data_IF_432617593251
#
_entry.id   IF_432617593251
#
_cell.length_a   1.000
_cell.length_b   1.000
_cell.length_c   1.000
_cell.angle_alpha   90.00
_cell.angle_beta   90.00
_cell.angle_gamma   90.00
#
_symmetry.space_group_name_H-M   'P 1'
#
loop_
_entity.id
_entity.type
_entity.pdbx_description
1 polymer ?
#
# COMPACT_ATOMS: atom_id res chain seq x y z
N UNK A 1 19.66 -16.33 12.69
CA UNK A 1 20.66 -16.49 12.08
C UNK A 1 20.97 -15.46 12.42
N UNK A 2 20.38 -14.29 11.35
CA UNK A 2 20.09 -12.95 11.11
C UNK A 2 20.68 -12.04 12.75
N UNK A 3 20.17 -12.06 14.03
CA UNK A 3 20.30 -11.73 15.03
C UNK A 3 21.79 -11.52 15.53
N UNK A 4 22.34 -12.76 15.23
CA UNK A 4 23.80 -13.19 15.32
C UNK A 4 24.95 -12.31 14.25
N UNK A 5 24.02 -12.40 13.36
CA UNK A 5 24.86 -11.36 12.41
C UNK A 5 25.29 -9.54 12.75
N UNK A 6 23.46 -8.99 13.27
CA UNK A 6 23.49 -7.85 13.43
C UNK A 6 24.32 -7.79 14.75
N UNK A 7 24.28 -8.74 15.85
CA UNK A 7 25.09 -8.47 17.21
C UNK A 7 26.50 -8.63 16.78
N UNK A 8 26.87 -9.23 16.05
CA UNK A 8 28.64 -9.47 15.70
C UNK A 8 28.97 -8.71 14.67
N UNK A 9 28.38 -7.69 14.19
CA UNK A 9 28.72 -6.78 13.06
C UNK A 9 29.53 -5.46 13.98
N UNK A 10 29.52 -5.31 14.95
CA UNK A 10 30.08 -3.85 15.83
C UNK A 10 30.31 -4.46 17.09
N UNK A 11 31.18 -5.82 16.90
CA UNK A 11 31.84 -6.32 18.13
C UNK A 11 33.13 -5.44 18.31
N UNK A 12 34.21 -5.28 16.99
CA UNK A 12 35.53 -4.60 17.61
C UNK A 12 35.46 -3.45 17.88
N UNK A 13 34.08 -2.82 17.52
CA UNK A 13 34.24 -1.41 18.29
C UNK A 13 33.67 -1.48 19.43
N UNK A 14 32.93 -2.56 19.90
CA UNK A 14 32.52 -2.82 21.40
C UNK A 14 33.79 -2.86 22.02
N UNK A 15 34.67 -3.86 21.82
CA UNK A 15 35.55 -4.58 22.33
C UNK A 15 37.07 -2.99 22.95
N UNK A 16 36.59 -2.00 21.72
CA UNK A 16 37.37 -0.77 22.04
C UNK A 16 36.69 -0.04 22.93
N UNK A 17 35.71 0.17 23.20
CA UNK A 17 34.58 1.22 23.87
C UNK A 17 34.13 0.57 25.35
N UNK A 18 34.22 -0.82 25.29
CA UNK A 18 33.46 -1.25 26.96
C UNK A 18 33.76 -2.89 26.32
N UNK A 19 35.31 -3.14 27.21
CA UNK A 19 35.31 -4.63 26.84
C UNK A 19 34.27 -5.52 27.95
N UNK A 20 33.94 -5.24 28.97
CA UNK A 20 32.69 -6.22 29.70
C UNK A 20 31.68 -6.46 29.10
N UNK A 21 31.17 -5.33 28.20
CA UNK A 21 29.85 -5.75 27.20
C UNK A 21 30.00 -6.51 26.50
N UNK A 22 31.40 -6.26 25.61
CA UNK A 22 31.39 -6.96 24.85
C UNK A 22 31.57 -8.33 24.97
N UNK A 23 32.66 -9.35 25.94
CA UNK A 23 32.33 -9.96 26.45
C UNK A 23 31.03 -11.03 26.82
N UNK A 24 30.11 -9.91 27.20
CA UNK A 24 28.75 -10.49 27.71
C UNK A 24 28.04 -10.94 26.34
N UNK A 25 28.50 -9.85 25.33
CA UNK A 25 27.20 -10.12 23.73
C UNK A 25 28.28 -11.41 23.35
N UNK A 26 29.64 -11.60 23.08
CA UNK A 26 30.29 -13.11 23.04
C UNK A 26 29.90 -14.40 23.72
N UNK A 27 29.05 -14.23 24.82
CA UNK A 27 28.94 -15.14 25.47
C UNK A 27 27.75 -15.33 25.31
N UNK A 28 26.34 -14.33 24.93
CA UNK A 28 25.03 -14.43 24.57
C UNK A 28 25.26 -14.95 23.07
N UNK A 29 26.76 -14.52 22.17
CA UNK A 29 26.38 -15.29 20.80
C UNK A 29 26.70 -16.89 20.77
N UNK A 30 27.72 -17.47 21.47
CA UNK A 30 27.71 -18.80 21.51
C UNK A 30 26.34 -19.48 21.86
N UNK A 31 25.50 -18.68 23.30
CA UNK A 31 24.46 -19.76 23.09
C UNK A 31 23.41 -19.47 21.64
N UNK A 32 23.15 -18.36 21.28
CA UNK A 32 22.52 -18.12 20.27
C UNK A 32 22.63 -19.03 19.17
N UNK A 33 23.98 -19.09 18.97
CA UNK A 33 24.38 -20.09 17.84
C UNK A 33 23.80 -21.74 17.99
N UNK A 34 24.34 -22.14 19.30
CA UNK A 34 23.77 -23.54 19.77
C UNK A 34 22.23 -23.45 19.66
N UNK A 35 21.81 -22.76 19.91
CA UNK A 35 20.05 -22.56 19.84
C UNK A 35 19.55 -22.73 17.89
N UNK A 36 20.11 -21.79 17.43
CA UNK A 36 19.98 -21.68 15.53
C UNK A 36 20.63 -23.18 15.42
N UNK A 37 21.97 -23.75 15.53
CA UNK A 37 21.88 -25.21 15.04
C UNK A 37 21.19 -26.81 15.73
N UNK A 38 20.08 -26.29 16.37
CA UNK A 38 19.26 -27.04 17.10
C UNK A 38 20.13 -28.28 18.07
N UNK A 39 21.57 -27.60 18.68
CA UNK A 39 21.71 -28.63 19.96
C UNK A 39 20.90 -28.11 21.33
N UNK A 40 20.22 -27.14 21.29
CA UNK A 40 19.36 -27.27 22.70
C UNK A 40 17.78 -27.01 21.81
N UNK A 41 17.13 -27.17 23.04
CA UNK A 41 15.66 -27.29 23.27
C UNK A 41 15.47 -25.62 23.48
N UNK A 42 15.16 -24.88 23.28
CA UNK A 42 13.96 -23.71 23.55
C UNK A 42 12.48 -23.14 23.02
N UNK A 43 12.49 -22.12 23.89
CA UNK A 43 11.39 -21.66 23.66
C UNK A 43 11.06 -20.53 23.10
N UNK A 44 10.44 -20.52 21.92
CA UNK A 44 10.36 -19.12 20.89
C UNK A 44 8.77 -19.11 21.72
N UNK A 45 8.82 -17.76 21.87
CA UNK A 45 7.49 -17.02 22.48
C UNK A 45 7.85 -15.65 21.17
N UNK A 46 6.43 -15.84 20.21
CA UNK A 46 5.90 -14.27 19.31
C UNK A 46 4.99 -13.99 19.97
N UNK A 47 5.08 -12.57 20.61
CA UNK A 47 3.98 -11.70 20.92
C UNK A 47 4.09 -10.84 20.09
N UNK A 48 2.68 -10.95 19.35
CA UNK A 48 2.12 -9.65 17.91
C UNK A 48 0.79 -9.42 18.88
N UNK A 49 0.67 -8.41 19.58
CA UNK A 49 -0.13 -7.33 19.43
C UNK A 49 -1.26 -6.93 18.32
N UNK A 50 -0.47 -6.94 17.01
CA UNK A 50 -1.22 -6.70 16.20
C UNK A 50 -1.97 -8.00 15.51
N UNK A 51 -1.77 -8.58 15.84
CA UNK A 51 -2.23 -10.11 15.65
C UNK A 51 -1.35 -10.50 13.84
N UNK A 52 -1.32 -10.18 12.85
CA UNK A 52 -0.35 -9.97 12.04
C UNK A 52 0.71 -11.09 11.52
N UNK A 53 1.53 -11.78 12.82
CA UNK A 53 2.50 -12.47 13.06
C UNK A 53 2.21 -13.57 13.08
N UNK A 54 2.82 -14.81 12.12
CA UNK A 54 2.28 -16.37 12.00
C UNK A 54 3.59 -17.13 12.36
N UNK A 55 2.99 -18.34 12.67
CA UNK A 55 4.16 -19.51 13.11
C UNK A 55 3.65 -20.87 12.00
N UNK A 56 4.55 -21.19 10.72
CA UNK A 56 3.61 -22.28 10.06
C UNK A 56 3.45 -23.96 11.23
N UNK A 57 2.65 -24.21 10.84
CA UNK A 57 2.58 -25.44 11.28
C UNK A 57 2.92 -26.62 10.27
N UNK A 58 4.13 -27.52 10.30
CA UNK A 58 4.55 -28.28 9.77
C UNK A 58 3.76 -29.64 8.87
N UNK A 59 3.13 -29.65 10.29
CA UNK A 59 1.88 -30.86 10.26
C UNK A 59 0.17 -30.74 9.99
N UNK A 60 0.42 -29.57 9.51
CA UNK A 60 -0.95 -29.01 8.83
C UNK A 60 -1.43 -30.30 8.05
N UNK A 61 -2.90 -30.76 7.87
CA UNK A 61 -4.22 -30.14 8.59
C UNK A 61 -4.28 -30.47 10.05
N UNK A 62 -3.30 -31.42 10.50
CA UNK A 62 -3.22 -31.98 11.90
C UNK A 62 -2.66 -30.93 12.98
N UNK A 63 -2.73 -31.66 14.40
CA UNK A 63 -2.70 -30.06 15.29
C UNK A 63 -1.15 -30.67 15.47
N UNK A 64 -0.36 -29.26 15.32
CA UNK A 64 1.09 -29.48 15.97
C UNK A 64 1.20 -29.31 17.42
N UNK A 65 2.01 -30.59 18.46
CA UNK A 65 1.69 -30.38 19.65
C UNK A 65 3.01 -29.52 20.22
N UNK A 66 3.37 -29.02 19.54
CA UNK A 66 5.03 -28.08 20.16
C UNK A 66 4.50 -26.59 19.97
N UNK A 67 3.47 -26.34 19.24
CA UNK A 67 3.55 -25.14 18.54
C UNK A 67 1.77 -24.43 20.00
N UNK A 68 1.81 -23.76 20.48
CA UNK A 68 0.87 -23.32 21.43
C UNK A 68 0.46 -21.99 21.00
N UNK A 69 -1.06 -21.61 20.69
CA UNK A 69 -1.04 -20.35 20.03
C UNK A 69 -2.27 -19.69 21.26
N UNK A 70 -2.67 -18.78 21.63
CA UNK A 70 -3.07 -17.73 22.29
C UNK A 70 -3.66 -16.73 22.05
N UNK A 71 -4.69 -16.12 22.34
CA UNK A 71 -5.47 -14.58 21.77
C UNK A 71 -5.53 -14.42 23.38
N UNK A 72 -5.21 -12.87 23.12
CA UNK A 72 -5.38 -12.13 24.23
C UNK A 72 -6.10 -10.70 23.94
N UNK A 73 -6.79 -9.98 24.71
CA UNK A 73 -7.73 -8.65 24.56
C UNK A 73 -6.20 -7.81 25.17
N UNK A 74 -6.22 -6.79 23.91
CA UNK A 74 -5.03 -5.73 23.75
C UNK A 74 -5.03 -4.53 25.07
N UNK A 75 -3.98 -4.40 25.76
CA UNK A 75 -3.89 -3.65 26.90
C UNK A 75 -3.77 -2.10 26.47
N UNK A 76 -4.38 -1.27 26.74
CA UNK A 76 -4.77 0.36 26.38
C UNK A 76 -3.22 1.03 25.78
N UNK A 77 -1.53 0.41 26.76
CA UNK A 77 -0.54 0.48 26.36
C UNK A 77 -0.24 0.06 24.83
N UNK A 78 -0.17 -1.08 24.54
CA UNK A 78 -0.58 -1.96 23.60
C UNK A 78 -1.14 -1.28 22.33
N UNK A 79 -2.39 -0.92 22.44
CA UNK A 79 -3.46 -0.10 21.24
C UNK A 79 -2.79 1.19 21.09
N UNK A 80 -2.19 1.83 22.05
CA UNK A 80 -1.46 3.02 21.82
C UNK A 80 -0.26 2.90 21.01
N UNK A 81 0.20 1.91 21.05
CA UNK A 81 1.56 1.35 20.39
C UNK A 81 1.32 1.14 18.94
N UNK A 82 0.84 0.66 18.62
CA UNK A 82 -0.47 0.61 17.58
C UNK A 82 -1.01 1.63 16.85
N UNK A 83 -1.11 2.88 17.38
CA UNK A 83 -1.66 3.86 16.50
C UNK A 83 -2.85 4.40 17.05
N UNK A 84 -3.57 3.31 17.47
CA UNK A 84 -5.35 2.83 17.98
C UNK A 84 -5.12 4.87 19.16
N UNK A 85 -6.43 5.07 18.89
CA UNK A 85 -7.01 5.92 19.52
C UNK A 85 -7.56 5.23 21.03
N UNK A 86 -6.63 5.51 22.23
CA UNK A 86 -6.93 5.46 23.64
C UNK A 86 -7.96 6.51 23.94
N UNK A 87 -9.08 6.04 24.49
CA UNK A 87 -9.77 7.11 25.19
C UNK A 87 -9.26 7.11 26.39
N UNK A 88 -9.08 7.75 27.13
CA UNK A 88 -8.56 8.05 28.56
C UNK A 88 -9.63 7.10 29.52
N UNK A 89 -9.74 6.25 30.36
CA UNK A 89 -10.21 5.47 30.87
C UNK A 89 -11.06 6.47 32.17
N UNK A 90 -12.16 6.95 30.82
CA UNK A 90 -13.53 7.49 31.63
C UNK A 90 -13.60 6.19 32.61
N UNK A 91 -13.37 6.66 34.24
CA UNK A 91 -14.70 5.76 35.24
C UNK A 91 -15.94 6.23 34.89
N UNK A 92 -16.81 5.16 34.96
CA UNK A 92 -18.13 5.07 34.89
C UNK A 92 -18.87 6.68 34.91
N UNK A 93 -19.95 6.97 34.17
CA UNK A 93 -21.57 6.91 34.46
C UNK A 93 -22.29 7.19 32.74
N UNK A 94 -23.39 6.82 32.61
CA UNK A 94 -23.54 6.70 31.25
C UNK A 94 -24.84 7.91 30.99
N UNK A 95 -25.16 8.61 30.07
CA UNK A 95 -25.98 9.63 29.55
C UNK A 95 -25.98 10.18 27.92
N UNK A 96 -26.69 10.15 27.02
CA UNK A 96 -26.70 9.98 25.35
C UNK A 96 -26.46 11.65 25.18
N UNK A 97 -25.68 11.49 24.12
CA UNK A 97 -25.28 12.76 23.01
C UNK A 97 -26.08 14.24 23.22
N UNK A 98 -25.57 15.43 22.84
CA UNK A 98 -26.09 16.27 22.78
C UNK A 98 -24.52 17.58 21.83
N UNK A 99 -25.02 17.96 20.83
CA UNK A 99 -24.55 19.07 20.05
C UNK A 99 -24.38 19.96 20.64
N UNK A 100 -23.44 20.60 20.91
CA UNK A 100 -22.89 21.85 20.84
C UNK A 100 -21.65 22.64 20.47
N UNK A 101 -21.87 23.49 19.59
CA UNK A 101 -20.88 24.42 18.66
C UNK A 101 -20.06 25.06 19.50
N UNK A 102 -18.85 25.49 19.37
CA UNK A 102 -17.76 26.64 19.19
C UNK A 102 -17.31 27.51 20.49
N UNK A 103 -16.20 27.73 20.57
CA UNK A 103 -15.48 28.59 20.91
C UNK A 103 -13.93 29.38 20.12
N UNK A 104 -13.52 29.99 19.96
CA UNK A 104 -12.33 30.36 19.34
C UNK A 104 -11.80 30.99 20.93
N UNK A 105 -10.57 30.55 21.18
CA UNK A 105 -9.18 31.57 21.49
C UNK A 105 -7.79 31.45 21.83
N UNK A 106 -7.15 32.40 21.39
CA UNK A 106 -5.39 32.22 20.35
C UNK A 106 -4.97 32.06 22.40
N UNK A 107 -3.51 31.02 22.22
CA UNK A 107 -2.43 31.46 23.40
C UNK A 107 -1.97 31.31 23.05
N UNK A 108 -0.43 31.96 22.18
CA UNK A 108 0.72 31.43 21.37
C UNK A 108 1.28 30.08 21.92
N UNK A 109 1.91 29.48 21.18
CA UNK A 109 3.59 28.86 21.05
C UNK A 109 4.10 28.24 19.96
N UNK A 110 4.83 28.30 19.77
CA UNK A 110 5.64 28.08 18.65
C UNK A 110 5.08 26.37 18.14
N UNK A 111 4.96 26.00 17.17
CA UNK A 111 3.96 24.83 16.64
C UNK A 111 5.54 23.93 16.83
N UNK A 112 5.41 23.24 17.57
CA UNK A 112 6.53 21.88 18.43
C UNK A 112 6.19 20.54 16.68
N UNK A 113 6.99 21.13 15.97
CA UNK A 113 6.91 20.34 14.81
C UNK A 113 6.74 18.87 15.14
N UNK A 114 6.31 17.92 15.09
CA UNK A 114 6.92 16.46 15.56
C UNK A 114 8.17 16.06 14.54
N UNK A 115 9.05 15.32 14.64
CA UNK A 115 10.37 14.63 14.31
C UNK A 115 9.64 14.09 13.15
N UNK A 116 9.67 13.98 11.59
CA UNK A 116 9.12 13.44 10.44
C UNK A 116 8.62 14.14 9.75
N UNK A 117 7.95 15.59 9.84
CA UNK A 117 7.42 16.15 9.00
C UNK A 117 7.94 16.59 8.31
N UNK A 118 9.53 17.17 7.57
CA UNK A 118 10.52 17.06 6.21
C UNK A 118 10.17 16.49 5.43
N UNK A 119 10.09 15.52 5.54
CA UNK A 119 9.80 14.77 4.41
C UNK A 119 8.55 14.23 4.08
N UNK A 120 7.34 14.23 4.47
CA UNK A 120 5.80 14.35 4.02
C UNK A 120 5.48 14.97 3.24
N UNK A 121 6.40 16.46 2.76
CA UNK A 121 6.09 17.83 2.18
C UNK A 121 6.04 17.78 0.55
N UNK A 122 6.90 16.62 0.30
CA UNK A 122 7.04 16.52 -1.26
C UNK A 122 6.60 15.50 -1.96
N UNK A 123 5.73 14.61 -1.16
CA UNK A 123 5.17 13.90 -1.43
C UNK A 123 3.32 14.30 -1.58
N UNK A 124 3.21 15.68 -1.38
CA UNK A 124 1.65 16.34 -1.36
C UNK A 124 1.10 16.86 -2.37
N UNK A 125 1.45 16.54 -3.39
CA UNK A 125 1.60 17.36 -4.53
C UNK A 125 0.54 16.23 -5.74
N UNK A 126 0.41 15.11 -5.80
CA UNK A 126 0.02 13.96 -6.74
C UNK A 126 -1.62 13.59 -6.40
N UNK A 127 -1.49 13.16 -5.21
CA UNK A 127 -2.77 12.65 -4.76
C UNK A 127 -4.09 13.33 -4.06
N UNK A 128 -4.09 15.15 -3.94
CA UNK A 128 -5.25 15.89 -3.78
C UNK A 128 -5.67 16.66 -5.00
N UNK A 129 -5.91 16.27 -6.14
CA UNK A 129 -7.31 16.66 -7.05
C UNK A 129 -8.13 15.62 -7.78
N UNK A 130 -8.60 14.01 -7.25
CA UNK A 130 -9.82 13.85 -7.42
C UNK A 130 -10.78 14.21 -6.27
N UNK A 131 -12.11 14.58 -6.62
CA UNK A 131 -13.38 14.65 -6.22
C UNK A 131 -13.55 13.82 -5.60
N UNK A 132 -13.76 13.79 -3.62
CA UNK A 132 -13.94 12.45 -3.03
C UNK A 132 -15.41 12.17 -3.88
N UNK A 133 -15.92 12.98 -3.99
CA UNK A 133 -17.37 12.62 -4.33
C UNK A 133 -17.71 12.21 -6.01
N UNK A 134 -16.38 12.48 -6.77
CA UNK A 134 -16.13 11.62 -8.02
C UNK A 134 -15.54 10.50 -8.39
N UNK A 135 -14.84 10.17 -7.20
CA UNK A 135 -14.16 8.74 -6.50
C UNK A 135 -14.93 7.74 -6.32
N UNK A 136 -15.85 8.24 -5.20
CA UNK A 136 -17.10 7.27 -4.37
C UNK A 136 -18.51 7.26 -5.31
N UNK A 137 -18.57 7.91 -6.66
CA UNK A 137 -19.63 7.98 -7.61
C UNK A 137 -18.81 7.07 -8.70
N UNK A 138 -17.43 7.17 -9.02
CA UNK A 138 -16.95 5.45 -9.73
C UNK A 138 -17.37 4.44 -9.09
N UNK A 139 -16.85 4.40 -7.85
CA UNK A 139 -16.64 2.98 -7.01
C UNK A 139 -18.29 2.89 -6.95
N UNK A 140 -19.34 3.47 -6.94
CA UNK A 140 -20.67 3.92 -6.99
C UNK A 140 -20.99 3.30 -8.14
N UNK A 141 -20.51 3.04 -9.66
CA UNK A 141 -21.22 2.55 -10.64
C UNK A 141 -21.15 1.08 -11.27
N UNK A 142 -20.32 0.98 -10.32
CA UNK A 142 -20.05 -0.91 -10.68
C UNK A 142 -21.06 -1.88 -9.29
N UNK A 143 -21.34 -0.85 -8.64
CA UNK A 143 -22.69 -1.62 -7.55
C UNK A 143 -23.56 -0.99 -6.90
N UNK A 144 -24.29 -1.48 -6.69
CA UNK A 144 -25.71 -1.19 -5.74
C UNK A 144 -25.47 -0.47 -4.78
N UNK A 145 -25.80 0.86 -4.23
CA UNK A 145 -25.57 1.08 -2.99
C UNK A 145 -25.38 0.92 -1.10
N UNK A 146 -25.97 -0.12 -1.21
CA UNK A 146 -26.86 -1.61 -0.86
C UNK A 146 -25.48 -2.25 -0.35
N UNK A 147 -24.37 -2.53 -1.19
CA UNK A 147 -22.88 -3.25 -0.90
C UNK A 147 -22.11 -2.96 -0.66
N UNK A 148 -22.38 -1.59 -0.35
CA UNK A 148 -20.91 -0.77 0.47
C UNK A 148 -21.09 -0.79 1.56
N UNK A 149 -20.28 -1.23 2.80
CA UNK A 149 -20.02 -1.67 4.17
C UNK A 149 -19.01 -0.58 4.37
N UNK A 150 -19.93 -0.01 5.54
CA UNK A 150 -18.61 0.87 6.15
C UNK A 150 -18.25 0.68 7.93
N UNK A 151 -16.56 0.90 7.52
CA UNK A 151 -16.26 0.63 9.03
C UNK A 151 -15.56 2.12 9.82
N UNK A 152 -15.59 2.59 11.06
CA UNK A 152 -15.08 2.59 11.92
C UNK A 152 -13.58 2.79 11.32
N UNK A 153 -12.38 3.99 11.57
CA UNK A 153 -11.37 3.97 11.33
C UNK A 153 -10.38 5.05 11.91
N UNK A 154 -9.26 4.95 11.47
CA UNK A 154 -8.54 5.91 11.77
C UNK A 154 -7.87 6.65 10.69
N UNK A 155 -7.66 7.58 10.43
CA UNK A 155 -6.59 8.39 9.30
C UNK A 155 -5.33 8.12 9.15
N UNK A 156 -4.86 7.00 8.11
CA UNK A 156 -3.29 6.76 8.69
C UNK A 156 -1.94 8.10 8.48
N UNK A 157 -2.80 9.37 8.39
CA UNK A 157 -1.86 10.19 8.21
C UNK A 157 -1.73 11.39 9.26
N UNK A 158 -3.10 11.22 9.85
CA UNK A 158 -3.43 12.02 10.84
C UNK A 158 -4.25 11.61 12.38
N UNK A 159 -4.69 10.51 12.03
CA UNK A 159 -4.91 9.79 13.77
C UNK A 159 -6.41 10.47 13.45
N UNK A 160 -6.84 10.99 13.27
CA UNK A 160 -8.40 11.78 13.09
C UNK A 160 -9.27 11.03 12.62
N UNK A 161 -10.59 10.53 13.62
CA UNK A 161 -11.23 9.29 13.09
C UNK A 161 -12.38 9.60 12.22
N UNK A 162 -11.81 8.54 10.78
CA UNK A 162 -12.36 8.55 9.81
C UNK A 162 -13.06 7.47 9.25
N UNK A 163 -13.56 7.21 8.21
CA UNK A 163 -14.64 6.16 7.96
C UNK A 163 -13.82 5.75 6.89
N UNK A 164 -13.81 4.09 6.54
CA UNK A 164 -12.83 3.09 5.64
C UNK A 164 -14.55 2.44 5.29
N UNK A 165 -14.83 2.72 3.81
CA UNK A 165 -15.49 2.09 2.92
C UNK A 165 -14.93 0.88 2.24
N UNK A 166 -15.41 -0.19 2.86
CA UNK A 166 -15.27 -1.54 2.47
C UNK A 166 -16.18 -1.89 1.57
N UNK A 167 -15.45 -2.20 0.13
CA UNK A 167 -16.48 -3.34 -0.82
C UNK A 167 -15.41 -4.50 -1.09
N UNK A 168 -16.24 -5.84 -1.43
CA UNK A 168 -15.51 -7.13 -1.72
C UNK A 168 -14.06 -6.83 -2.24
N UNK A 169 -13.77 -6.13 -2.85
CA UNK A 169 -12.34 -5.91 -3.31
C UNK A 169 -11.88 -4.69 -3.25
N UNK A 170 -12.22 -3.52 -2.92
CA UNK A 170 -11.85 -2.16 -2.13
C UNK A 170 -12.30 -2.01 -1.26
N UNK A 171 -10.80 -1.55 -0.49
CA UNK A 171 -10.74 -0.78 0.91
C UNK A 171 -10.64 0.59 0.19
N UNK A 172 -11.37 1.52 0.74
CA UNK A 172 -11.34 3.48 0.39
C UNK A 172 -11.58 4.07 1.86
N UNK A 173 -10.25 4.86 2.17
CA UNK A 173 -10.34 5.65 3.48
C UNK A 173 -10.10 7.00 2.97
N UNK A 174 -10.98 7.99 2.98
CA UNK A 174 -10.93 9.48 2.73
C UNK A 174 -11.62 9.99 4.64
N UNK A 175 -10.08 10.99 4.47
CA UNK A 175 -10.25 11.90 5.72
C UNK A 175 -10.60 13.44 5.76
N UNK A 176 -11.65 13.46 6.11
CA UNK A 176 -12.96 15.20 5.87
C UNK A 176 -12.02 15.90 6.47
N UNK A 177 -10.80 15.82 7.63
CA UNK A 177 -9.85 16.84 8.72
C UNK A 177 -8.48 17.01 7.61
N UNK A 178 -7.84 16.13 6.73
CA UNK A 178 -6.57 16.48 6.09
C UNK A 178 -6.34 16.07 4.68
N UNK A 179 -7.76 15.98 4.31
CA UNK A 179 -7.83 15.32 2.67
C UNK A 179 -7.01 14.35 2.75
N UNK A 180 -6.56 13.13 3.42
CA UNK A 180 -5.97 12.22 3.13
C UNK A 180 -6.66 10.90 2.67
N UNK A 181 -6.51 10.31 1.40
CA UNK A 181 -6.75 9.62 0.57
C UNK A 181 -6.54 8.15 0.66
N UNK A 182 -6.95 6.71 0.86
CA UNK A 182 -5.91 6.06 0.47
C UNK A 182 -6.68 4.78 -0.39
N UNK A 183 -6.68 4.04 -1.14
CA UNK A 183 -7.68 2.79 -1.71
C UNK A 183 -6.60 1.70 -1.89
N UNK A 184 -6.69 0.42 -1.26
CA UNK A 184 -6.31 -0.80 -0.83
C UNK A 184 -7.36 -1.63 -2.02
N UNK A 185 -7.18 -2.02 -2.81
CA UNK A 185 -7.12 -3.46 -3.66
C UNK A 185 -6.69 -4.84 -2.50
N UNK A 186 -7.60 -5.48 -2.23
CA UNK A 186 -7.75 -6.74 -1.72
C UNK A 186 -8.87 -7.71 -1.72
N UNK A 187 -8.41 -8.53 -2.59
CA UNK A 187 -9.81 -9.73 -3.42
C UNK A 187 -9.73 -10.35 -2.04
N UNK A 188 -11.51 -10.74 -2.21
CA UNK A 188 -12.09 -10.73 -0.91
C UNK A 188 -12.89 -12.32 -1.27
N UNK A 189 -12.23 -12.39 -2.25
CA UNK A 189 -12.89 -13.91 -2.77
C UNK A 189 -12.18 -15.31 -3.64
N UNK A 190 -12.19 -16.12 -3.32
CA UNK A 190 -10.93 -17.34 -3.67
C UNK A 190 -10.24 -16.90 -5.04
N UNK A 191 -9.13 -16.88 -4.79
CA UNK A 191 -7.89 -16.62 -5.99
C UNK A 191 -8.68 -17.62 -7.21
N UNK A 192 -8.92 -16.51 -8.17
CA UNK A 192 -9.39 -17.54 -9.68
C UNK A 192 -8.50 -19.09 -10.13
N UNK A 193 -8.44 -20.03 -10.26
CA UNK A 193 -7.78 -20.73 -10.80
C UNK A 193 -6.92 -20.42 -12.38
N UNK A 194 -6.96 -19.33 -12.79
CA UNK A 194 -6.57 -18.79 -13.74
C UNK A 194 -6.19 -17.15 -14.19
N UNK A 195 -5.07 -16.66 -14.04
CA UNK A 195 -4.24 -16.00 -14.35
C UNK A 195 -5.33 -14.92 -15.36
N UNK A 196 -5.48 -13.66 -15.51
CA UNK A 196 -6.29 -12.84 -16.63
C UNK A 196 -5.20 -12.00 -17.03
N UNK A 197 -5.53 -11.83 -18.50
CA UNK A 197 -4.66 -10.57 -19.33
C UNK A 197 -5.47 -9.71 -20.21
N UNK A 198 -5.74 -8.91 -19.47
CA UNK A 198 -6.75 -7.69 -20.28
C UNK A 198 -5.78 -6.72 -21.10
N UNK A 199 -6.26 -6.59 -22.27
CA UNK A 199 -5.76 -5.84 -23.70
C UNK A 199 -6.59 -5.09 -24.01
N UNK A 200 -6.26 -3.81 -23.85
CA UNK A 200 -7.28 -2.77 -24.37
C UNK A 200 -6.54 -1.95 -25.07
N UNK A 201 -7.12 -1.71 -26.42
CA UNK A 201 -6.87 -0.59 -27.43
C UNK A 201 -7.55 0.40 -27.48
N UNK A 202 -6.79 1.76 -27.06
CA UNK A 202 -6.89 3.26 -26.86
C UNK A 202 -7.13 3.87 -28.04
N UNK A 203 -8.08 4.53 -28.52
CA UNK A 203 -8.26 4.92 -30.16
C UNK A 203 -8.99 6.81 -29.82
N UNK A 204 -9.78 6.80 -28.27
CA UNK A 204 -10.94 7.50 -28.18
C UNK A 204 -10.41 8.24 -26.53
N UNK A 205 -10.85 9.28 -26.52
CA UNK A 205 -11.17 10.13 -25.20
C UNK A 205 -11.87 9.32 -24.48
N UNK A 206 -13.07 8.51 -24.52
CA UNK A 206 -13.94 8.06 -24.07
C UNK A 206 -12.72 6.96 -23.49
N UNK A 207 -12.25 6.23 -24.13
CA UNK A 207 -11.23 5.31 -23.32
C UNK A 207 -9.65 5.53 -22.55
N UNK A 208 -9.86 6.53 -22.54
CA UNK A 208 -8.85 7.43 -21.39
C UNK A 208 -9.77 7.43 -19.94
N UNK A 209 -11.43 7.75 -20.30
CA UNK A 209 -12.13 7.37 -19.05
C UNK A 209 -12.09 6.79 -18.79
N UNK A 210 -11.92 5.09 -18.88
CA UNK A 210 -12.52 3.79 -18.82
C UNK A 210 -11.70 3.76 -17.09
N UNK A 211 -12.47 3.64 -16.69
CA UNK A 211 -11.98 3.24 -14.66
C UNK A 211 -11.34 1.60 -15.20
N UNK A 212 -10.17 1.90 -14.03
CA UNK A 212 -9.36 0.79 -14.25
C UNK A 212 -9.06 0.49 -12.65
N UNK A 213 -8.97 -1.19 -12.54
CA UNK A 213 -8.69 -1.29 -11.12
C UNK A 213 -7.12 -2.35 -11.35
N UNK A 214 -6.09 -1.68 -10.84
CA UNK A 214 -4.62 -2.13 -11.43
C UNK A 214 -4.62 -3.17 -9.85
N UNK A 215 -4.38 -3.95 -9.54
CA UNK A 215 -3.95 -5.30 -9.01
C UNK A 215 -2.50 -5.17 -8.45
N UNK A 216 -1.69 -5.62 -7.28
CA UNK A 216 -0.29 -5.33 -6.46
C UNK A 216 0.15 -6.45 -7.66
N UNK A 217 -0.45 -7.33 -7.90
CA UNK A 217 0.18 -8.29 -8.47
C UNK A 217 0.25 -8.45 -10.26
N UNK A 218 -0.50 -7.25 -10.63
CA UNK A 218 -0.97 -6.82 -12.05
C UNK A 218 0.20 -6.29 -12.71
N UNK A 219 1.13 -6.80 -13.74
CA UNK A 219 1.79 -6.38 -14.71
C UNK A 219 1.00 -5.43 -15.53
N UNK A 220 1.79 -4.54 -16.09
CA UNK A 220 1.60 -3.01 -16.92
C UNK A 220 2.44 -3.16 -18.09
N UNK A 221 1.85 -3.06 -19.40
CA UNK A 221 2.94 -3.10 -20.46
C UNK A 221 2.00 -2.10 -21.32
N UNK A 222 3.00 -0.98 -22.11
CA UNK A 222 2.05 -0.67 -23.11
C UNK A 222 3.67 -0.91 -24.59
N UNK A 223 3.08 -1.37 -25.09
CA UNK A 223 4.10 -1.83 -26.54
C UNK A 223 4.85 -0.35 -27.55
N UNK A 224 3.98 0.33 -27.67
CA UNK A 224 4.02 1.46 -28.51
C UNK A 224 5.18 2.12 -27.62
N UNK A 225 5.34 2.34 -26.47
CA UNK A 225 6.36 2.94 -25.64
C UNK A 225 7.70 2.65 -24.83
N UNK A 226 7.58 0.77 -25.22
CA UNK A 226 8.49 0.28 -24.71
C UNK A 226 8.69 0.15 -23.34
N UNK A 227 7.58 0.05 -22.50
CA UNK A 227 7.31 0.51 -21.33
C UNK A 227 6.62 -1.06 -20.85
N UNK A 228 7.02 -1.14 -19.71
CA UNK A 228 6.84 -2.58 -19.17
C UNK A 228 7.01 -2.16 -17.31
N UNK A 229 6.16 -2.55 -16.81
CA UNK A 229 6.33 -2.43 -15.62
C UNK A 229 5.68 -4.24 -14.82
N UNK A 230 6.72 -4.46 -13.91
CA UNK A 230 6.70 -5.91 -13.03
C UNK A 230 5.51 -5.55 -12.18
N UNK A 231 5.36 -6.77 -11.51
CA UNK A 231 4.31 -7.07 -10.62
C UNK A 231 4.83 -6.42 -9.20
N UNK A 232 4.10 -6.03 -8.38
CA UNK A 232 4.40 -4.69 -7.01
C UNK A 232 5.09 -3.22 -7.54
N UNK A 233 5.01 -2.78 -9.15
CA UNK A 233 4.91 -1.51 -8.86
C UNK A 233 3.56 -0.83 -8.99
N UNK A 234 3.66 -0.18 -8.67
CA UNK A 234 2.63 1.21 -7.93
C UNK A 234 1.82 0.59 -6.99
N UNK A 235 1.87 -0.56 -6.57
CA UNK A 235 0.60 -0.86 -5.84
C UNK A 235 -0.62 -1.14 -6.29
N UNK A 236 -1.46 -1.67 -5.61
CA UNK A 236 -3.04 -1.88 -6.13
C UNK A 236 -3.64 -0.18 -6.08
N UNK A 237 -4.18 0.18 -7.17
CA UNK A 237 -5.01 1.47 -7.48
C UNK A 237 -6.25 1.41 -8.29
N UNK A 238 -6.77 2.20 -7.67
CA UNK A 238 -8.22 2.27 -8.81
C UNK A 238 -8.08 3.80 -9.19
N UNK A 239 -8.07 3.79 -10.63
CA UNK A 239 -7.62 5.03 -11.60
C UNK A 239 -8.84 5.12 -12.85
N UNK A 240 -8.61 5.98 -13.56
CA UNK A 240 -8.81 5.91 -15.16
C UNK A 240 -7.56 5.26 -15.86
N UNK A 241 -7.78 4.94 -16.98
CA UNK A 241 -6.86 4.41 -18.02
C UNK A 241 -5.55 5.94 -18.19
N UNK A 242 -6.22 7.16 -18.40
CA UNK A 242 -5.73 8.24 -18.64
C UNK A 242 -4.44 8.41 -17.22
N UNK A 243 -5.02 8.09 -15.93
CA UNK A 243 -4.68 8.35 -14.74
C UNK A 243 -3.72 7.81 -14.22
N UNK A 244 -3.86 6.02 -14.87
CA UNK A 244 -2.74 5.18 -14.48
C UNK A 244 -1.39 5.43 -15.23
N UNK A 245 -1.36 6.05 -16.61
CA UNK A 245 -0.12 6.74 -17.75
C UNK A 245 0.38 7.66 -16.85
N UNK A 246 -0.60 8.70 -15.89
CA UNK A 246 -0.38 9.37 -15.29
C UNK A 246 0.43 9.20 -14.17
N UNK A 247 0.11 8.35 -13.24
CA UNK A 247 0.60 7.66 -12.15
C UNK A 247 1.92 7.37 -12.25
N UNK A 248 2.06 6.35 -13.80
CA UNK A 248 3.11 6.18 -13.92
C UNK A 248 4.48 6.85 -14.34
N UNK A 249 3.89 8.25 -14.89
CA UNK A 249 4.84 9.01 -15.14
C UNK A 249 5.31 9.71 -13.99
N UNK A 250 4.34 9.87 -13.04
CA UNK A 250 5.45 10.50 -11.52
C UNK A 250 5.61 9.73 -10.93
N UNK A 251 6.11 7.99 -10.75
CA UNK A 251 6.43 7.66 -10.53
C UNK A 251 7.87 7.32 -11.09
N UNK A 252 8.31 7.32 -12.49
CA UNK A 252 9.48 6.89 -12.87
C UNK A 252 9.42 8.48 -12.95
N UNK A 253 9.12 9.59 -12.74
CA UNK A 253 9.95 10.96 -12.54
C UNK A 253 11.14 10.96 -11.57
N UNK A 254 10.21 10.38 -10.23
CA UNK A 254 10.38 10.04 -8.97
C UNK A 254 11.91 9.66 -8.71
N UNK A 255 12.01 8.64 -9.59
CA UNK A 255 12.80 7.45 -9.44
C UNK A 255 13.98 7.87 -10.38
N UNK A 256 13.89 8.11 -11.70
CA UNK A 256 15.08 9.21 -12.37
C UNK A 256 15.65 10.76 -11.94
N UNK A 257 14.53 11.35 -11.34
CA UNK A 257 14.80 12.88 -11.08
C UNK A 257 15.67 12.89 -9.35
N UNK A 258 15.95 11.47 -9.27
CA UNK A 258 17.08 11.77 -8.42
C UNK A 258 18.46 11.12 -8.77
N UNK A 259 18.48 10.50 -9.72
CA UNK A 259 19.89 10.54 -10.51
C UNK A 259 20.17 11.66 -11.32
N UNK A 260 19.95 12.77 -11.09
CA UNK A 260 20.42 14.10 -11.52
C UNK A 260 21.70 14.67 -11.18
N UNK A 261 22.30 13.85 -10.06
CA UNK A 261 23.54 13.89 -9.13
C UNK A 261 24.48 13.19 -9.73
N UNK A 262 25.47 14.22 -10.16
CA UNK A 262 27.07 13.73 -10.43
C UNK A 262 27.64 13.12 -11.84
N UNK A 263 27.93 13.87 -12.72
CA UNK A 263 29.01 13.70 -13.68
C UNK A 263 28.55 12.27 -14.74
N UNK A 264 27.16 11.40 -14.90
CA UNK A 264 26.60 10.92 -15.74
C UNK A 264 25.02 11.14 -16.76
N UNK A 265 26.21 11.22 -17.86
CA UNK A 265 24.86 11.31 -19.30
C UNK A 265 23.96 12.11 -19.78
N UNK A 266 24.56 13.14 -20.74
CA UNK A 266 23.36 13.51 -21.42
C UNK A 266 22.07 12.78 -22.70
N UNK A 267 22.81 11.69 -22.78
CA UNK A 267 22.11 11.12 -23.42
C UNK A 267 21.14 10.37 -22.71
N UNK A 268 20.96 9.81 -21.60
CA UNK A 268 19.89 9.36 -20.77
C UNK A 268 18.60 10.51 -20.41
N UNK A 269 18.99 11.99 -20.29
CA UNK A 269 18.20 12.65 -20.24
C UNK A 269 17.59 12.58 -21.62
N UNK A 270 18.59 12.97 -22.80
CA UNK A 270 17.53 12.94 -24.06
C UNK A 270 16.78 11.77 -24.08
N UNK A 271 16.65 10.11 -23.79
CA UNK A 271 16.19 9.78 -23.58
C UNK A 271 14.83 9.71 -23.05
N UNK A 272 14.90 10.22 -21.86
CA UNK A 272 14.05 10.61 -20.88
C UNK A 272 12.93 11.72 -21.50
N UNK A 273 13.65 12.47 -22.34
CA UNK A 273 12.84 14.08 -22.86
C UNK A 273 12.19 12.82 -24.42
N UNK A 274 12.25 12.26 -24.65
CA UNK A 274 11.90 11.33 -25.89
C UNK A 274 11.05 10.61 -25.44
N UNK A 275 11.30 9.90 -24.19
CA UNK A 275 9.39 8.86 -23.45
C UNK A 275 8.91 10.43 -23.18
N UNK A 276 8.90 11.21 -22.31
CA UNK A 276 7.62 12.20 -22.10
C UNK A 276 7.18 12.75 -23.16
N UNK A 277 8.05 12.67 -24.66
CA UNK A 277 7.24 13.33 -25.39
C UNK A 277 6.69 12.09 -26.08
N UNK A 278 6.92 11.12 -26.52
CA UNK A 278 6.04 9.87 -26.82
C UNK A 278 4.51 9.90 -25.82
N UNK A 279 5.15 9.63 -24.33
CA UNK A 279 4.02 9.18 -23.54
C UNK A 279 3.09 10.62 -23.68
N UNK A 280 3.18 12.00 -23.94
CA UNK A 280 2.34 13.12 -24.35
C UNK A 280 1.54 12.57 -25.61
N UNK A 281 2.14 12.27 -26.61
CA UNK A 281 1.60 11.99 -27.72
C UNK A 281 0.44 10.74 -27.42
N UNK A 282 0.45 10.06 -26.64
CA UNK A 282 -0.28 9.25 -26.51
C UNK A 282 -1.34 9.70 -25.59
N UNK A 283 -0.91 10.38 -24.41
CA UNK A 283 -2.42 11.14 -23.78
C UNK A 283 -3.13 12.08 -24.89
N UNK A 284 -2.41 13.22 -25.83
CA UNK A 284 -3.17 13.31 -26.58
C UNK A 284 -3.85 12.56 -27.93
N UNK A 285 -3.88 11.66 -27.57
CA UNK A 285 -4.36 10.36 -28.31
C UNK A 285 -4.38 10.84 -30.55
N UNK A 286 -3.09 11.13 -30.32
CA UNK A 286 -2.26 11.61 -31.99
C UNK A 286 -2.24 10.06 -32.42
N UNK A 287 -1.82 9.01 -31.53
CA UNK A 287 -1.86 7.83 -32.66
C UNK A 287 -2.75 6.81 -31.32
N UNK A 288 -3.85 5.62 -31.84
CA UNK A 288 -3.90 4.49 -30.88
C UNK A 288 -2.77 3.81 -30.34
N UNK A 289 -3.13 3.28 -29.43
CA UNK A 289 -2.28 2.58 -28.38
C UNK A 289 -2.91 1.43 -27.67
N UNK A 290 -1.67 0.55 -27.30
CA UNK A 290 -2.20 -0.59 -26.59
C UNK A 290 -1.83 -0.43 -24.99
N UNK A 291 -2.75 -0.81 -24.24
CA UNK A 291 -2.59 -0.81 -22.88
C UNK A 291 -2.87 -2.39 -22.80
N UNK A 292 -1.89 -3.01 -22.07
CA UNK A 292 -2.06 -4.56 -21.22
C UNK A 292 -1.95 -4.61 -19.88
N UNK A 293 -2.73 -5.66 -19.37
CA UNK A 293 -2.42 -5.41 -17.63
C UNK A 293 -2.79 -6.77 -17.71
N UNK A 294 -1.93 -7.45 -17.05
CA UNK A 294 -1.33 -9.41 -17.04
C UNK A 294 -1.28 -9.13 -15.43
N UNK A 295 -2.17 -10.41 -15.07
CA UNK A 295 -2.32 -10.73 -13.62
C UNK A 295 -2.88 -11.72 -13.22
N UNK A 296 -1.72 -12.30 -12.66
CA UNK A 296 -1.75 -13.81 -12.68
C UNK A 296 -3.06 -14.10 -11.34
N UNK A 297 -2.78 -13.43 -10.57
CA UNK A 297 -4.04 -13.27 -9.43
C UNK A 297 -5.55 -12.98 -9.74
N UNK A 298 -5.83 -12.66 -11.23
CA UNK A 298 -6.52 -12.27 -11.83
C UNK A 298 -7.12 -11.07 -11.04
N UNK A 299 -6.91 -10.34 -10.45
CA UNK A 299 -7.80 -9.39 -9.39
C UNK A 299 -7.70 -7.86 -9.81
N UNK A 300 -7.40 -7.25 -11.49
CA UNK A 300 -7.23 -6.73 -12.04
C UNK A 300 -8.57 -6.20 -13.02
N UNK A 301 -9.46 -5.32 -13.00
CA UNK A 301 -10.82 -4.96 -14.02
C UNK A 301 -10.21 -3.69 -14.80
N UNK A 302 -10.77 -3.63 -16.25
CA UNK A 302 -10.71 -2.65 -16.98
C UNK A 302 -12.16 -2.29 -17.31
N UNK A 303 -12.94 -1.31 -17.47
CA UNK A 303 -14.47 -1.22 -17.80
C UNK A 303 -14.72 -1.38 -19.29
N UNK A 304 -15.82 -1.71 -19.56
CA UNK A 304 -16.11 -1.80 -21.05
C UNK A 304 -16.80 -0.24 -21.11
N UNK A 305 -17.10 -0.11 -23.00
CA UNK A 305 -17.35 1.22 -22.97
C UNK A 305 -18.78 0.94 -23.04
N UNK A 306 -18.94 0.17 -23.14
CA UNK A 306 -20.49 -0.66 -23.56
C UNK A 306 -21.22 -1.31 -22.54
N UNK A 307 -22.60 -1.36 -22.03
CA UNK A 307 -22.74 -1.92 -20.98
C UNK A 307 -23.04 -4.07 -20.99
N UNK A 308 -22.71 -3.85 -22.28
CA UNK A 308 -21.83 -5.62 -22.19
C UNK A 308 -20.51 -5.71 -22.78
N UNK A 309 -19.90 -6.18 -21.74
CA UNK A 309 -18.62 -6.84 -22.13
C UNK A 309 -17.88 -7.20 -23.36
N UNK A 310 -19.10 -8.17 -24.12
CA UNK A 310 -19.43 -8.72 -25.40
C UNK A 310 -19.11 -7.87 -26.62
N UNK A 311 -19.94 -6.51 -26.41
CA UNK A 311 -19.82 -5.73 -27.21
C UNK A 311 -18.45 -4.87 -27.59
N UNK A 312 -17.77 -4.93 -26.84
CA UNK A 312 -16.32 -3.81 -26.49
C UNK A 312 -15.44 -4.21 -27.08
N UNK A 313 -15.71 -4.29 -29.11
CA UNK A 313 -14.10 -4.46 -29.86
C UNK A 313 -12.80 -4.51 -29.21
N UNK A 314 -12.42 -3.12 -28.50
CA UNK A 314 -11.33 -2.61 -27.99
C UNK A 314 -10.89 -3.28 -26.75
N UNK A 315 -11.76 -4.22 -26.30
CA UNK A 315 -11.63 -4.77 -24.40
C UNK A 315 -11.22 -6.29 -24.80
N UNK A 316 -10.17 -6.81 -25.21
CA UNK A 316 -9.80 -8.57 -24.81
C UNK A 316 -9.61 -9.06 -23.81
N UNK A 317 -10.15 -9.93 -23.02
CA UNK A 317 -9.92 -10.16 -21.96
C UNK A 317 -9.68 -11.98 -22.33
N UNK A 318 -8.32 -12.18 -21.77
CA UNK A 318 -8.00 -13.71 -22.04
C UNK A 318 -6.93 -14.10 -20.31
N UNK A 319 -8.24 -15.33 -20.28
CA UNK A 319 -7.68 -16.32 -19.49
C UNK A 319 -6.88 -17.08 -19.43
N UNK A 320 -5.70 -16.97 -18.38
CA UNK A 320 -4.59 -18.09 -18.91
C UNK A 320 -3.96 -19.36 -17.64
N UNK A 321 -3.60 -20.23 -17.94
CA UNK A 321 -2.95 -21.16 -17.06
C UNK A 321 -1.70 -20.70 -16.38
#
# INVERSE_FOLDING_TARGET
MRAVEELQALQDERKKADPQKAEAIDQFLIKLRSLGSGEAAFTFVLDDPAGNSFIENPHAPSSDALLSVSFYERTSEQQAALGFLVDPPTGESGGPLQNASTVEANSGGLPKVPHGSVGAVAGRRAIAQGNPDEIAAALCRYTAPEEVDTLPSTCGACGAACVTRFFVIVMAASCDLCGYCNSELKPGGEIPAKGKKITLHVQNVKDLSRDVIKSDSAAVKVPELELELSMGTLGGIVTTVEGLIVKICEALERVHGFQLGDSTNEWKKKKWDDFQQRLSKLLSLQEPWTLIIDDALAASFVAPATDLIEDDSQLLIEDYE
#
